data_IF_543764934075
#
_entry.id   IF_543764934075
#
_cell.length_a   1.000
_cell.length_b   1.000
_cell.length_c   1.000
_cell.angle_alpha   90.00
_cell.angle_beta   90.00
_cell.angle_gamma   90.00
#
_symmetry.space_group_name_H-M   'P 1'
#
loop_
_entity.id
_entity.type
_entity.pdbx_description
1 polymer ?
#
# COMPACT_ATOMS: atom_id res chain seq x y z
N UNK A 1 -3.09 -4.77 5.74
CA UNK A 1 -1.50 -4.87 4.72
C UNK A 1 -1.43 -3.38 5.35
N UNK A 2 0.13 -3.07 5.71
CA UNK A 2 0.44 -2.07 5.32
C UNK A 2 1.79 -1.61 4.96
N UNK A 3 1.89 -0.29 4.78
CA UNK A 3 3.18 0.47 3.12
C UNK A 3 3.64 1.31 4.33
N UNK A 4 5.01 1.09 4.48
CA UNK A 4 5.84 1.66 4.76
C UNK A 4 6.54 1.94 3.42
N UNK A 5 6.47 3.68 3.29
CA UNK A 5 7.69 4.81 2.59
C UNK A 5 8.85 4.97 3.05
N UNK A 6 10.04 5.04 2.69
CA UNK A 6 10.91 4.93 3.56
C UNK A 6 11.82 6.12 2.14
N UNK A 7 13.08 6.41 3.14
CA UNK A 7 14.20 6.61 1.50
C UNK A 7 14.89 5.28 0.81
N UNK A 8 14.58 4.33 1.82
CA UNK A 8 15.45 3.21 1.30
C UNK A 8 14.60 2.44 0.32
N UNK A 9 12.89 2.86 0.04
CA UNK A 9 12.05 2.37 -0.91
C UNK A 9 10.78 2.12 -0.53
N UNK A 10 10.49 1.08 -0.84
CA UNK A 10 8.74 0.89 -0.52
C UNK A 10 8.96 -0.58 0.53
N UNK A 11 8.27 -1.04 1.03
CA UNK A 11 7.63 -1.63 1.84
C UNK A 11 6.28 -1.99 2.12
N UNK A 12 6.14 -3.61 1.81
CA UNK A 12 4.92 -4.37 2.29
C UNK A 12 5.19 -5.27 3.07
N UNK A 13 4.13 -4.67 4.46
CA UNK A 13 3.91 -5.77 5.88
C UNK A 13 2.77 -6.46 5.90
N UNK A 14 2.08 -7.31 6.69
CA UNK A 14 0.81 -7.85 7.23
C UNK A 14 0.30 -8.02 5.57
N UNK A 15 1.01 -8.74 4.76
CA UNK A 15 0.43 -9.41 3.66
C UNK A 15 -1.39 -10.08 3.96
N UNK A 16 -1.18 -10.55 5.00
CA UNK A 16 -1.98 -11.65 4.74
C UNK A 16 -3.61 -10.86 5.36
N UNK A 17 -3.04 -9.58 5.57
CA UNK A 17 -4.33 -8.86 6.19
C UNK A 17 -4.84 -8.07 5.14
N UNK A 18 -5.89 -8.47 4.62
CA UNK A 18 -6.84 -8.21 3.53
C UNK A 18 -7.78 -7.30 3.45
N UNK A 19 -8.16 -7.23 4.90
CA UNK A 19 -9.44 -6.12 4.57
C UNK A 19 -9.18 -4.76 5.47
N UNK A 20 -8.03 -4.86 5.82
CA UNK A 20 -7.27 -3.27 6.31
C UNK A 20 -5.84 -2.69 5.36
N UNK A 21 -6.17 -2.08 4.51
CA UNK A 21 -4.92 -1.32 3.48
C UNK A 21 -4.67 0.07 3.91
N UNK A 22 -3.64 0.16 4.59
CA UNK A 22 -3.00 1.74 4.47
C UNK A 22 -1.61 1.79 4.33
N UNK A 23 -1.12 3.29 4.14
CA UNK A 23 0.73 3.21 4.38
C UNK A 23 0.73 4.64 4.68
N UNK A 24 2.21 4.45 5.57
CA UNK A 24 2.57 5.07 6.23
C UNK A 24 3.90 5.73 5.26
N UNK A 25 4.55 7.32 5.33
CA UNK A 25 5.39 7.90 4.71
C UNK A 25 6.22 8.79 5.96
N UNK A 26 7.22 8.36 5.72
CA UNK A 26 8.57 8.39 7.07
C UNK A 26 8.58 9.93 6.87
N UNK A 27 8.78 11.19 7.73
CA UNK A 27 9.23 11.82 7.64
C UNK A 27 10.52 12.61 6.86
N UNK A 28 10.22 13.65 6.06
CA UNK A 28 10.62 14.25 5.26
C UNK A 28 11.20 13.58 3.63
N UNK A 29 10.55 12.39 3.64
CA UNK A 29 10.81 11.32 2.21
C UNK A 29 9.98 11.90 1.28
N UNK A 30 10.29 12.36 -0.52
CA UNK A 30 9.74 12.30 -1.29
C UNK A 30 8.85 11.46 -1.77
N UNK A 31 7.60 11.23 -1.14
CA UNK A 31 7.06 9.88 -1.49
C UNK A 31 6.57 9.45 -2.71
N UNK A 32 6.53 10.53 -3.51
CA UNK A 32 6.12 10.10 -4.92
C UNK A 32 7.41 9.82 -5.81
N UNK A 33 8.25 10.27 -5.82
CA UNK A 33 9.78 9.97 -6.14
C UNK A 33 10.01 8.44 -5.68
N UNK A 34 9.96 8.34 -4.70
CA UNK A 34 10.23 6.55 -4.12
C UNK A 34 9.02 6.06 -4.74
N UNK A 35 8.19 6.41 -4.88
CA UNK A 35 6.81 5.28 -5.33
C UNK A 35 7.13 5.03 -6.82
N UNK A 36 7.06 6.17 -7.64
CA UNK A 36 7.60 6.25 -8.90
C UNK A 36 8.77 5.56 -9.74
N UNK A 37 10.08 5.24 -8.89
CA UNK A 37 11.39 4.61 -8.91
C UNK A 37 10.81 3.56 -8.59
N UNK A 38 10.21 3.04 -7.65
CA UNK A 38 10.11 1.45 -7.21
C UNK A 38 9.03 0.99 -8.05
N UNK A 39 8.40 1.63 -9.02
CA UNK A 39 7.39 1.11 -9.91
C UNK A 39 6.06 0.91 -8.78
N UNK A 40 5.94 0.91 -7.57
CA UNK A 40 5.17 0.85 -6.84
C UNK A 40 3.79 1.50 -6.74
N UNK A 41 4.05 3.04 -7.16
CA UNK A 41 2.82 3.85 -7.72
C UNK A 41 3.32 5.02 -7.71
N UNK A 42 2.21 5.64 -6.88
CA UNK A 42 2.46 7.43 -6.88
C UNK A 42 1.73 8.25 -6.13
N UNK A 43 1.87 9.22 -5.58
CA UNK A 43 1.33 10.19 -4.61
C UNK A 43 -0.51 10.70 -5.46
N UNK A 44 -1.68 10.62 -4.61
CA UNK A 44 -2.54 10.91 -5.04
C UNK A 44 -2.86 12.36 -5.30
N UNK A 45 -3.24 12.37 -3.48
CA UNK A 45 -3.41 13.71 -2.71
C UNK A 45 -2.38 13.85 -1.68
N UNK A 46 -2.89 14.42 -0.64
CA UNK A 46 -2.18 15.06 0.65
C UNK A 46 -2.40 13.59 1.54
N UNK A 47 -3.57 13.06 1.45
CA UNK A 47 -4.20 12.06 2.25
C UNK A 47 -4.43 10.52 1.76
N UNK A 48 -3.82 10.46 0.17
CA UNK A 48 -3.96 9.55 -0.55
C UNK A 48 -2.72 8.74 -1.41
N UNK A 49 -2.21 7.71 -1.53
CA UNK A 49 -1.21 7.22 -2.32
C UNK A 49 -1.78 6.01 -3.16
N UNK A 50 -1.82 5.90 -4.59
CA UNK A 50 -1.85 4.84 -5.45
C UNK A 50 -0.91 3.66 -5.69
N UNK A 51 -1.06 2.71 -5.14
CA UNK A 51 0.21 1.10 -5.19
C UNK A 51 -0.34 0.32 -5.99
N UNK A 52 0.57 0.33 -7.04
CA UNK A 52 -0.14 -1.08 -8.07
C UNK A 52 -0.23 -1.93 -7.78
N UNK A 53 -1.19 -2.86 -8.24
CA UNK A 53 -1.89 -3.90 -7.90
C UNK A 53 -0.69 -5.07 -8.73
N UNK A 54 0.14 -4.59 -9.47
CA UNK A 54 1.52 -5.54 -9.67
C UNK A 54 2.46 -5.55 -8.81
N UNK A 55 2.72 -4.35 -8.15
CA UNK A 55 3.45 -4.07 -6.81
C UNK A 55 3.07 -4.94 -5.41
N UNK A 56 1.77 -5.24 -5.19
CA UNK A 56 1.27 -5.67 -4.06
C UNK A 56 1.51 -7.23 -4.56
N UNK A 57 1.00 -7.63 -5.18
CA UNK A 57 1.36 -9.43 -6.11
C UNK A 57 2.58 -9.44 -6.00
N UNK A 58 3.36 -8.53 -6.29
CA UNK A 58 5.23 -8.83 -6.44
C UNK A 58 5.79 -9.14 -5.19
N UNK A 59 5.21 -8.47 -4.17
CA UNK A 59 5.12 -8.35 -2.65
C UNK A 59 4.52 -9.68 -2.20
N UNK A 60 3.75 -10.45 -2.46
CA UNK A 60 3.47 -11.45 -2.24
C UNK A 60 3.82 -12.81 -2.68
N UNK A 61 4.97 -12.28 -3.54
CA UNK A 61 5.85 -13.86 -4.02
C UNK A 61 6.88 -14.10 -2.93
N UNK A 62 7.28 -15.41 -3.11
CA UNK A 62 7.54 -16.10 -1.92
C UNK A 62 7.32 -15.80 -0.44
N UNK A 63 6.58 -15.09 0.21
CA UNK A 63 5.52 -15.19 0.98
C UNK A 63 5.07 -16.15 1.58
N UNK A 64 5.03 -16.42 2.68
CA UNK A 64 4.59 -17.53 3.47
C UNK A 64 3.12 -17.21 3.66
N UNK A 65 2.41 -17.12 3.08
CA UNK A 65 0.61 -16.63 2.79
C UNK A 65 -0.37 -18.02 3.27
N UNK A 66 -1.21 -17.70 3.64
CA UNK A 66 -2.29 -18.57 3.81
C UNK A 66 -2.72 -19.27 2.43
N UNK A 67 -3.48 -20.52 2.45
CA UNK A 67 -3.97 -20.73 1.37
C UNK A 67 -4.87 -19.96 1.11
N UNK A 68 -5.32 -19.71 -0.58
CA UNK A 68 -6.04 -18.69 -1.05
C UNK A 68 -5.89 -17.63 -1.10
N UNK A 69 -5.11 -16.98 -0.43
CA UNK A 69 -4.67 -15.64 -0.33
C UNK A 69 -4.83 -14.79 -1.24
N UNK A 70 -4.51 -15.39 -2.89
CA UNK A 70 -4.47 -14.84 -4.53
C UNK A 70 -6.17 -14.34 -4.20
N UNK A 71 -7.32 -15.45 -4.06
CA UNK A 71 -8.40 -15.08 -4.00
C UNK A 71 -9.53 -14.12 -2.99
N UNK A 72 -8.86 -14.25 -1.61
CA UNK A 72 -9.13 -13.21 -0.84
C UNK A 72 -8.22 -11.64 -1.54
N UNK A 73 -7.06 -11.74 -2.21
CA UNK A 73 -6.70 -10.32 -2.28
C UNK A 73 -7.76 -10.09 -3.47
N UNK A 74 -8.10 -10.77 -4.73
CA UNK A 74 -8.99 -10.57 -5.70
C UNK A 74 -10.11 -9.90 -4.90
N UNK A 75 -11.17 -10.24 -3.70
CA UNK A 75 -12.13 -9.56 -3.14
C UNK A 75 -12.08 -8.72 -2.99
N UNK A 76 -10.97 -8.22 -2.27
CA UNK A 76 -10.27 -6.90 -1.94
C UNK A 76 -10.70 -5.93 -2.72
N UNK A 77 -9.73 -6.11 -4.11
CA UNK A 77 -9.67 -5.55 -4.85
C UNK A 77 -11.13 -5.35 -6.21
N UNK A 78 -11.64 -6.39 -5.89
CA UNK A 78 -13.33 -5.68 -6.01
C UNK A 78 -14.21 -5.23 -5.17
N UNK A 79 -13.74 -5.38 -4.01
CA UNK A 79 -14.18 -4.19 -3.14
C UNK A 79 -14.11 -3.01 -2.99
N UNK A 80 -12.73 -2.82 -3.13
CA UNK A 80 -12.40 -1.14 -3.21
C UNK A 80 -12.58 -0.81 -5.01
N UNK A 81 -12.87 -1.80 -5.77
CA UNK A 81 -13.53 -1.13 -7.13
C UNK A 81 -15.01 -1.14 -7.07
N UNK A 82 -15.84 -1.45 -6.24
CA UNK A 82 -17.10 -1.27 -5.94
C UNK A 82 -17.45 0.42 -5.37
N UNK A 83 -16.41 0.60 -4.41
CA UNK A 83 -16.27 1.55 -3.63
C UNK A 83 -15.61 2.94 -4.74
N UNK A 84 -15.10 2.66 -5.55
CA UNK A 84 -14.31 3.58 -6.64
C UNK A 84 -12.72 4.16 -6.61
N UNK A 85 -12.21 3.03 -5.79
CA UNK A 85 -11.04 2.76 -5.06
C UNK A 85 -9.77 2.91 -5.97
N UNK A 86 -10.06 1.97 -7.19
CA UNK A 86 -9.49 1.18 -7.92
C UNK A 86 -9.20 2.39 -9.31
N UNK A 87 -8.35 2.98 -9.08
CA UNK A 87 -7.18 3.65 -10.83
C UNK A 87 -7.16 2.68 -11.72
N UNK A 88 -7.73 3.32 -12.96
CA UNK A 88 -7.65 2.71 -14.40
C UNK A 88 -6.38 2.92 -15.03
N UNK A 89 -5.63 2.42 -15.45
CA UNK A 89 -4.06 2.40 -16.39
C UNK A 89 -2.88 3.31 -15.82
N UNK A 90 -2.39 2.61 -15.23
CA UNK A 90 -2.57 1.22 -14.67
C UNK A 90 -3.21 0.78 -13.65
N UNK A 91 -3.75 -0.37 -13.19
CA UNK A 91 -4.57 -0.82 -12.01
C UNK A 91 -4.26 -0.71 -10.97
N UNK A 92 -4.39 0.47 -10.36
CA UNK A 92 -3.74 0.45 -8.67
C UNK A 92 -4.89 0.85 -7.21
N UNK A 93 -4.75 0.49 -6.31
CA UNK A 93 -5.46 0.96 -5.13
C UNK A 93 -5.24 2.43 -4.95
N UNK A 94 -6.09 2.90 -4.44
CA UNK A 94 -5.66 4.10 -4.13
C UNK A 94 -5.82 3.82 -2.40
N UNK A 95 -4.94 3.77 -1.23
CA UNK A 95 -4.91 3.64 -0.21
C UNK A 95 -4.73 4.77 0.60
N UNK A 96 -5.29 4.94 1.69
CA UNK A 96 -4.91 6.53 2.29
C UNK A 96 -3.68 6.26 3.44
N UNK A 97 -3.24 7.33 3.53
CA UNK A 97 -1.70 7.30 4.34
C UNK A 97 -2.38 8.21 5.48
N UNK A 98 -1.86 7.07 6.75
CA UNK A 98 -1.89 7.18 8.03
C UNK A 98 -0.81 8.32 8.43
N UNK A 99 -1.27 8.90 9.37
CA UNK A 99 0.29 9.76 10.03
C UNK A 99 0.41 8.67 11.13
N UNK A 100 1.99 8.74 10.99
CA UNK A 100 2.34 7.97 12.46
C UNK A 100 2.13 8.61 13.71
N UNK A 101 1.19 8.92 14.33
CA UNK A 101 0.97 9.60 15.28
C UNK A 101 2.11 8.96 16.47
N UNK A 102 3.58 9.74 16.23
CA UNK A 102 4.44 9.87 16.91
C UNK A 102 3.92 9.54 18.19
N UNK A 103 3.55 8.22 19.49
CA UNK A 103 3.16 8.14 20.30
C UNK A 103 4.53 9.18 21.39
N UNK A 104 3.98 10.18 22.34
CA UNK A 104 5.07 10.67 22.57
C UNK A 104 5.47 9.25 23.62
N UNK A 105 7.13 9.58 23.78
CA UNK A 105 7.76 8.55 24.53
C UNK A 105 7.19 8.81 25.95
N UNK A 106 6.58 7.81 26.33
CA UNK A 106 6.08 7.35 27.30
C UNK A 106 7.15 8.01 28.82
N UNK A 107 6.58 8.84 29.42
CA UNK A 107 7.72 9.96 30.41
C UNK A 107 7.95 8.49 31.32
#
# INVERSE_FOLDING_TARGET
MHIHITTDGVTVTDLEELRALDAVIEPGVDADSILRSTHAGHVVDDDHIAVTLAFLRASALGANLPAGWEAGFEKTVAYAESKGWVLQDPPALRVHVVQNETLPPSA
#
